data_IF_955012780750
#
_entry.id   IF_955012780750
#
_cell.length_a   1.000
_cell.length_b   1.000
_cell.length_c   1.000
_cell.angle_alpha   90.00
_cell.angle_beta   90.00
_cell.angle_gamma   90.00
#
_symmetry.space_group_name_H-M   'P 1'
#
loop_
_entity.id
_entity.type
_entity.pdbx_description
1 polymer ?
#
# COMPACT_ATOMS: atom_id res chain seq x y z
N UNK A 1 -26.76 -24.24 33.22
CA UNK A 1 -25.94 -23.42 33.36
C UNK A 1 -24.66 -23.58 32.01
N UNK A 2 -24.59 -22.93 30.56
CA UNK A 2 -24.15 -22.85 29.93
C UNK A 2 -23.24 -21.74 29.80
N UNK A 3 -21.52 -22.01 29.83
CA UNK A 3 -20.75 -20.97 30.08
C UNK A 3 -20.54 -20.45 28.26
N UNK A 4 -20.92 -19.01 28.47
CA UNK A 4 -20.69 -18.50 27.32
C UNK A 4 -19.14 -18.29 27.35
N UNK A 5 -18.85 -18.77 26.06
CA UNK A 5 -16.98 -18.52 25.69
C UNK A 5 -17.12 -17.17 25.26
N UNK A 6 -16.54 -15.79 26.04
CA UNK A 6 -16.00 -14.43 25.50
C UNK A 6 -14.65 -14.48 24.56
N UNK A 7 -15.39 -14.91 23.54
CA UNK A 7 -14.07 -15.14 22.39
C UNK A 7 -13.30 -13.58 22.42
N UNK A 8 -12.62 -13.29 22.65
CA UNK A 8 -12.29 -12.22 22.79
C UNK A 8 -12.16 -11.10 21.40
N UNK A 9 -12.86 -10.30 21.29
CA UNK A 9 -12.92 -9.78 20.18
C UNK A 9 -11.28 -8.81 20.37
N UNK A 10 -10.64 -9.46 19.00
CA UNK A 10 -9.53 -8.65 18.58
C UNK A 10 -9.74 -7.45 17.96
N UNK A 11 -9.86 -6.01 18.66
CA UNK A 11 -10.24 -4.92 19.03
C UNK A 11 -9.17 -4.09 17.93
N UNK A 12 -7.94 -3.91 18.65
CA UNK A 12 -6.78 -3.33 18.33
C UNK A 12 -5.81 -3.45 17.15
N UNK A 13 -6.37 -3.97 16.15
CA UNK A 13 -6.00 -4.01 14.90
C UNK A 13 -4.84 -2.34 14.73
N UNK A 14 -3.72 -2.16 15.12
CA UNK A 14 -3.10 -1.33 14.01
C UNK A 14 -2.98 -1.25 12.63
N UNK A 15 -3.09 -0.65 11.90
CA UNK A 15 -2.88 -0.17 10.53
C UNK A 15 -1.37 0.78 9.61
N UNK A 16 -0.63 -0.04 9.14
CA UNK A 16 0.17 1.16 9.05
C UNK A 16 0.24 1.37 7.12
N UNK A 17 -0.13 2.64 7.18
CA UNK A 17 -0.27 3.16 6.29
C UNK A 17 1.00 4.00 5.36
N UNK A 18 1.58 3.41 4.48
CA UNK A 18 3.03 4.15 4.01
C UNK A 18 2.68 4.91 3.03
N UNK A 19 3.24 6.29 2.77
CA UNK A 19 3.09 7.06 1.96
C UNK A 19 4.82 7.60 1.24
N UNK A 20 6.21 6.53 0.89
CA UNK A 20 6.64 6.98 0.71
C UNK A 20 6.70 6.54 -0.92
N UNK A 21 5.78 6.03 -1.82
CA UNK A 21 5.66 6.09 -3.36
C UNK A 21 5.00 7.84 -3.34
N UNK A 22 4.81 8.53 -2.85
CA UNK A 22 4.06 9.57 -2.65
C UNK A 22 4.58 10.78 -1.95
N UNK A 23 4.65 10.93 -0.95
CA UNK A 23 5.15 11.28 -0.19
C UNK A 23 6.93 11.67 -0.16
N UNK A 24 7.43 10.71 0.11
CA UNK A 24 8.55 10.20 0.18
C UNK A 24 9.19 10.92 -1.22
N UNK A 25 8.83 10.48 -2.40
CA UNK A 25 8.90 10.75 -3.79
C UNK A 25 9.51 12.26 -3.98
N UNK A 26 8.57 13.38 -3.45
CA UNK A 26 8.55 14.50 -3.62
C UNK A 26 9.76 15.44 -2.87
N UNK A 27 10.55 14.53 -2.02
CA UNK A 27 11.57 14.88 -1.21
C UNK A 27 12.80 15.47 -2.81
N UNK A 28 13.41 16.59 -2.55
CA UNK A 28 14.35 16.71 -3.54
C UNK A 28 15.41 15.71 -3.82
N UNK A 29 15.39 15.49 -5.02
CA UNK A 29 16.25 14.21 -5.28
C UNK A 29 16.06 12.89 -4.61
N UNK A 30 15.15 12.91 -4.72
CA UNK A 30 14.29 10.90 -4.62
C UNK A 30 13.34 10.63 -5.88
N UNK A 31 13.70 11.40 -6.72
CA UNK A 31 12.73 10.63 -8.22
C UNK A 31 12.58 9.58 -8.22
N UNK A 32 11.29 8.60 -8.46
CA UNK A 32 11.54 7.51 -8.62
C UNK A 32 10.91 7.13 -9.90
N UNK A 33 11.70 6.71 -10.29
CA UNK A 33 11.10 5.74 -12.39
C UNK A 33 9.55 4.29 -11.62
N UNK A 34 9.13 4.19 -12.87
CA UNK A 34 8.30 2.92 -12.76
C UNK A 34 8.22 2.17 -12.04
N UNK A 35 10.18 1.20 -12.38
CA UNK A 35 10.41 0.25 -11.73
C UNK A 35 10.80 0.54 -10.58
N UNK A 36 11.81 1.11 -10.30
CA UNK A 36 12.07 1.88 -8.97
C UNK A 36 10.65 1.47 -8.18
N UNK A 37 9.61 2.56 -8.19
CA UNK A 37 8.12 2.27 -7.49
C UNK A 37 7.77 0.97 -7.34
N UNK A 38 7.82 0.16 -8.49
CA UNK A 38 7.69 -0.97 -8.40
C UNK A 38 8.12 -2.03 -7.24
N UNK A 39 9.43 -1.64 -7.60
CA UNK A 39 10.76 -2.78 -6.46
C UNK A 39 10.50 -2.74 -5.13
N UNK A 40 10.23 -1.04 -4.70
CA UNK A 40 10.01 -0.26 -3.53
C UNK A 40 8.27 -1.14 -2.73
N UNK A 41 7.20 -0.98 -3.95
CA UNK A 41 6.10 -1.50 -3.23
C UNK A 41 6.06 -3.04 -3.40
N UNK A 42 6.95 -3.92 -4.28
CA UNK A 42 7.05 -4.88 -3.12
C UNK A 42 7.81 -5.24 -1.94
N UNK A 43 8.53 -4.23 -1.61
CA UNK A 43 9.25 -4.81 -0.57
C UNK A 43 8.26 -4.41 0.60
N UNK A 44 7.50 -3.00 0.52
CA UNK A 44 6.60 -2.67 1.17
C UNK A 44 5.78 -3.75 1.69
N UNK A 45 5.20 -4.41 0.24
CA UNK A 45 4.20 -5.42 0.73
C UNK A 45 4.55 -6.48 2.17
N UNK A 46 5.68 -7.34 1.22
CA UNK A 46 6.75 -7.89 2.26
C UNK A 46 6.86 -7.35 3.73
N UNK A 47 7.15 -6.53 3.83
CA UNK A 47 7.59 -5.50 5.04
C UNK A 47 6.46 -5.57 5.89
N UNK A 48 5.23 -6.27 5.35
CA UNK A 48 3.19 -6.30 6.23
C UNK A 48 3.05 -4.62 6.16
N UNK A 49 3.11 -3.72 5.05
CA UNK A 49 2.58 -2.73 5.05
C UNK A 49 1.03 -2.96 4.89
N UNK A 50 0.03 -2.34 5.35
CA UNK A 50 -1.43 -3.07 5.09
C UNK A 50 -1.72 -1.85 4.01
N UNK A 51 -1.30 -0.63 3.77
CA UNK A 51 -2.13 0.52 3.16
C UNK A 51 -0.70 1.12 2.13
N UNK A 52 -0.40 1.19 1.37
CA UNK A 52 0.27 1.83 0.39
C UNK A 52 -0.23 2.52 -0.33
N UNK A 53 0.19 4.43 -0.28
CA UNK A 53 -0.50 5.47 -1.14
C UNK A 53 0.76 5.10 -2.35
N UNK A 54 0.22 5.04 -3.74
CA UNK A 54 0.83 4.83 -4.43
C UNK A 54 1.38 5.52 -5.74
N UNK A 55 0.58 7.12 -5.58
CA UNK A 55 1.03 8.06 -5.71
C UNK A 55 -0.18 9.17 -6.23
N UNK A 56 0.02 10.26 -6.94
CA UNK A 56 -1.10 10.90 -7.60
C UNK A 56 -1.64 10.90 -9.25
N UNK A 57 -2.20 9.45 -9.07
CA UNK A 57 -2.72 9.50 -10.79
C UNK A 57 -2.91 10.53 -11.77
N UNK A 58 -3.70 11.80 -11.48
CA UNK A 58 -4.22 12.69 -12.36
C UNK A 58 -2.85 13.61 -12.38
N UNK A 59 -1.80 13.55 -11.61
CA UNK A 59 -0.63 14.24 -11.95
C UNK A 59 0.20 14.31 -13.28
N UNK A 60 0.14 13.24 -13.69
CA UNK A 60 0.70 12.60 -14.95
C UNK A 60 0.37 11.40 -15.81
N UNK A 61 0.50 10.94 -16.85
CA UNK A 61 -0.05 10.11 -17.62
C UNK A 61 1.38 9.03 -16.76
N UNK A 62 2.07 9.46 -16.21
CA UNK A 62 3.85 8.62 -16.06
C UNK A 62 3.26 8.05 -14.61
N UNK A 63 2.56 9.15 -13.69
CA UNK A 63 2.03 8.79 -12.69
C UNK A 63 0.96 8.02 -12.51
N UNK A 64 -0.20 7.99 -13.32
CA UNK A 64 -1.18 7.05 -13.50
C UNK A 64 -0.70 5.54 -14.26
N UNK A 65 0.35 5.49 -14.86
CA UNK A 65 0.85 4.15 -15.38
C UNK A 65 1.50 3.61 -13.65
N UNK A 66 2.51 4.18 -13.28
CA UNK A 66 3.03 3.76 -12.07
C UNK A 66 1.82 3.34 -11.24
N UNK A 67 0.57 4.08 -10.53
CA UNK A 67 -0.01 3.64 -9.88
C UNK A 67 -0.97 2.26 -10.39
N UNK A 68 -1.37 2.60 -12.07
CA UNK A 68 -1.78 1.64 -12.54
C UNK A 68 -1.35 -0.09 -12.51
N UNK A 69 0.07 -0.03 -12.54
CA UNK A 69 1.01 -0.82 -12.46
C UNK A 69 1.19 -1.90 -11.31
N UNK A 70 1.35 -1.24 -9.79
CA UNK A 70 1.49 -1.23 -8.75
C UNK A 70 0.52 -2.10 -8.25
N UNK A 71 -0.69 -1.59 -8.88
CA UNK A 71 -2.30 -1.81 -8.13
C UNK A 71 -2.39 -3.40 -8.73
N UNK A 72 -2.14 -3.41 -10.39
CA UNK A 72 -2.60 -5.05 -10.76
C UNK A 72 -1.06 -6.00 -10.45
N UNK A 73 -0.17 -5.31 -9.80
CA UNK A 73 1.17 -6.64 -9.97
C UNK A 73 1.39 -6.96 -8.88
N UNK A 74 1.40 -5.33 -7.57
CA UNK A 74 2.01 -5.50 -6.65
C UNK A 74 0.61 -5.86 -5.32
N UNK A 75 -0.81 -5.20 -5.34
CA UNK A 75 -2.08 -5.56 -4.80
C UNK A 75 -1.98 -6.83 -4.50
N UNK A 76 -2.33 -7.60 -5.80
CA UNK A 76 -2.66 -8.81 -5.08
C UNK A 76 -2.08 -10.28 -4.45
N UNK A 77 -0.31 -9.34 -4.33
CA UNK A 77 0.95 -10.10 -3.19
C UNK A 77 0.26 -10.31 -2.28
N UNK A 78 0.08 -12.07 -1.38
CA UNK A 78 0.31 -12.46 -0.32
C UNK A 78 1.43 -13.28 0.01
N UNK A 79 2.43 -13.20 -1.27
CA UNK A 79 3.89 -14.10 -0.70
C UNK A 79 4.66 -13.30 0.26
N UNK A 80 5.08 -13.67 1.02
CA UNK A 80 6.14 -13.02 2.31
C UNK A 80 5.12 -12.52 3.05
N UNK A 81 3.73 -12.53 3.27
CA UNK A 81 3.06 -11.53 4.09
C UNK A 81 2.61 -12.00 5.62
N UNK A 82 2.64 -12.00 6.67
CA UNK A 82 2.83 -12.65 7.66
C UNK A 82 0.91 -13.27 8.15
N UNK A 83 0.11 -12.30 7.67
CA UNK A 83 -1.30 -11.72 7.93
C UNK A 83 -1.84 -12.64 6.54
N UNK A 84 -1.29 -12.84 5.78
CA UNK A 84 -1.60 -13.53 4.47
C UNK A 84 -3.26 -12.82 3.71
N UNK A 85 -2.81 -11.13 4.14
CA UNK A 85 -3.62 -10.72 3.25
C UNK A 85 -3.26 -9.75 2.57
N UNK A 86 -3.67 -9.16 0.91
CA UNK A 86 -2.66 -8.43 0.34
C UNK A 86 -2.81 -6.92 0.83
N UNK A 87 -1.87 -6.37 0.20
CA UNK A 87 -1.65 -4.55 0.52
C UNK A 87 -2.78 -4.15 -0.27
N UNK A 88 -3.31 -2.71 0.41
CA UNK A 88 -4.35 -2.05 -0.46
C UNK A 88 -3.40 -1.53 -1.28
N UNK A 89 -3.77 -0.66 -2.35
CA UNK A 89 -3.03 0.11 -3.27
C UNK A 89 -3.83 1.57 -3.07
N UNK A 90 -3.32 2.43 -2.69
CA UNK A 90 -4.69 3.95 -2.55
C UNK A 90 -4.10 4.52 -3.95
N UNK A 91 -4.63 5.30 -4.53
CA UNK A 91 -3.93 6.42 -4.88
C UNK A 91 -5.30 8.15 -5.01
N UNK A 92 -4.80 8.94 -4.56
CA UNK A 92 -4.72 10.36 -4.29
C UNK A 92 -6.23 10.92 -5.16
N UNK A 93 -7.68 11.07 -4.63
CA UNK A 93 -8.54 12.06 -5.75
C UNK A 93 -7.92 13.65 -5.45
N UNK A 94 -8.08 14.35 -6.29
CA UNK A 94 -8.59 15.50 -5.46
C UNK A 94 -10.26 15.66 -5.57
N UNK A 95 -10.38 16.10 -4.30
CA UNK A 95 -11.83 17.54 -4.97
C UNK A 95 -12.17 18.28 -5.46
N UNK A 96 -13.29 18.66 -5.96
CA UNK A 96 -13.33 19.96 -6.80
C UNK A 96 -14.24 20.61 -5.93
#
# INVERSE_FOLDING_TARGET
MAENSDVPVQKDKLIIFDTTLRDGEQSPGATLNIEEKLEIARQLSRLGVDICEAGFPIASPGDFEAVRRIAEEVGPLTEGRKDGQPMVIAGLARAN
#
